data_IF_820334064537
#
_entry.id   IF_820334064537
#
_cell.length_a   1.000
_cell.length_b   1.000
_cell.length_c   1.000
_cell.angle_alpha   90.00
_cell.angle_beta   90.00
_cell.angle_gamma   90.00
#
_symmetry.space_group_name_H-M   'P 1'
#
loop_
_entity.id
_entity.type
_entity.pdbx_description
1 polymer ?
#
# COMPACT_ATOMS: atom_id res chain seq x y z
N UNK A 1 3.50 -8.13 18.50
CA UNK A 1 3.95 -7.86 17.01
C UNK A 1 4.03 -5.88 17.10
N UNK A 2 4.09 -5.30 18.11
CA UNK A 2 4.08 -4.16 18.77
C UNK A 2 5.22 -3.38 18.16
N UNK A 3 6.25 -3.90 17.71
CA UNK A 3 7.62 -3.78 17.78
C UNK A 3 7.40 -3.62 15.65
N UNK A 4 7.18 -4.51 15.12
CA UNK A 4 7.52 -4.28 13.82
C UNK A 4 6.30 -3.36 13.22
N UNK A 5 5.22 -3.66 13.93
CA UNK A 5 4.52 -1.50 13.35
C UNK A 5 4.70 -0.65 14.05
N UNK A 6 6.04 -0.58 15.12
CA UNK A 6 6.59 0.85 15.24
C UNK A 6 7.66 1.29 14.02
N UNK A 7 8.06 -0.09 13.68
CA UNK A 7 9.14 0.23 12.35
C UNK A 7 8.68 -0.11 10.73
N UNK A 8 7.21 -0.11 10.61
CA UNK A 8 6.48 -0.28 9.52
C UNK A 8 6.72 -1.74 8.65
N UNK A 9 6.78 -2.76 9.77
CA UNK A 9 7.20 -4.02 9.27
C UNK A 9 5.44 -4.76 9.91
N UNK A 10 5.85 -6.15 9.27
CA UNK A 10 4.83 -7.00 9.26
C UNK A 10 5.39 -7.89 10.54
N UNK A 11 4.70 -9.21 11.16
CA UNK A 11 4.87 -10.20 12.18
C UNK A 11 4.31 -10.77 11.59
N UNK A 12 4.89 -12.37 11.21
CA UNK A 12 4.20 -13.56 11.33
C UNK A 12 4.93 -14.80 12.05
N UNK A 13 3.91 -15.53 13.08
CA UNK A 13 3.90 -16.70 13.69
C UNK A 13 4.19 -17.41 12.40
N UNK A 14 5.25 -18.57 12.79
CA UNK A 14 5.54 -20.01 12.34
C UNK A 14 5.85 -20.83 13.01
N UNK A 15 4.75 -21.89 12.93
CA UNK A 15 4.48 -23.04 13.72
C UNK A 15 5.01 -24.05 14.09
N UNK A 16 6.14 -24.86 15.15
CA UNK A 16 7.04 -25.64 14.36
C UNK A 16 6.29 -27.23 14.57
N UNK A 17 6.23 -27.18 13.02
CA UNK A 17 5.68 -28.40 12.31
C UNK A 17 6.18 -29.21 11.02
N UNK A 18 5.92 -29.98 10.66
CA UNK A 18 6.93 -30.74 9.71
C UNK A 18 6.78 -29.69 8.38
N UNK A 19 6.02 -28.62 7.75
CA UNK A 19 5.81 -27.78 7.10
C UNK A 19 6.36 -26.30 7.47
N UNK A 20 6.96 -26.54 8.77
CA UNK A 20 7.58 -24.98 8.70
C UNK A 20 8.60 -24.11 8.28
N UNK A 21 9.40 -24.93 7.44
CA UNK A 21 10.06 -24.34 6.31
C UNK A 21 9.75 -23.70 5.33
N UNK A 22 8.37 -24.54 4.74
CA UNK A 22 7.26 -23.96 3.94
C UNK A 22 6.77 -22.72 4.25
N UNK A 23 6.76 -22.27 5.74
CA UNK A 23 5.97 -21.00 6.12
C UNK A 23 6.78 -20.36 6.12
N UNK A 24 8.13 -20.54 6.16
CA UNK A 24 9.03 -19.69 6.09
C UNK A 24 9.25 -19.12 4.99
N UNK A 25 9.86 -20.10 4.20
CA UNK A 25 9.75 -19.47 2.41
C UNK A 25 8.39 -18.47 1.87
N UNK A 26 7.08 -18.94 2.11
CA UNK A 26 5.72 -18.25 1.71
C UNK A 26 6.13 -16.50 2.59
N UNK A 27 6.36 -17.12 3.56
CA UNK A 27 6.50 -15.34 3.92
C UNK A 27 7.68 -14.53 3.94
N UNK A 28 9.16 -15.35 3.23
CA UNK A 28 10.18 -14.34 2.60
C UNK A 28 9.88 -14.07 1.19
N UNK A 29 9.21 -15.00 0.18
CA UNK A 29 8.79 -14.95 -1.05
C UNK A 29 7.60 -13.66 -1.29
N UNK A 30 6.91 -13.29 0.09
CA UNK A 30 6.27 -12.41 0.16
C UNK A 30 6.62 -10.73 0.39
N UNK A 31 8.19 -10.94 0.91
CA UNK A 31 8.39 -9.47 1.19
C UNK A 31 10.36 -9.27 0.44
N UNK A 32 10.17 -10.57 -0.64
CA UNK A 32 11.80 -10.63 -0.92
C UNK A 32 11.90 -9.42 -2.37
N UNK A 33 10.80 -9.04 -2.86
CA UNK A 33 10.99 -8.37 -4.29
C UNK A 33 10.33 -6.85 -4.05
N UNK A 34 11.36 -5.93 -3.56
CA UNK A 34 10.28 -4.03 -2.95
C UNK A 34 10.15 -3.44 -4.36
N UNK A 35 9.75 -2.58 -4.96
CA UNK A 35 9.48 -2.45 -5.98
C UNK A 35 9.39 -0.72 -6.02
N UNK A 36 8.49 -0.45 -5.12
CA UNK A 36 8.24 1.09 -4.10
C UNK A 36 8.47 1.01 -2.99
N UNK A 37 9.23 2.35 -2.72
CA UNK A 37 9.67 3.04 -1.28
C UNK A 37 8.82 4.64 -1.38
N UNK A 38 8.82 5.20 -0.45
CA UNK A 38 8.14 6.33 -0.01
C UNK A 38 7.49 6.65 -0.62
N UNK A 39 6.12 5.98 -0.51
CA UNK A 39 4.46 5.54 -1.27
C UNK A 39 3.85 6.94 -0.53
N UNK A 40 3.16 7.59 -1.11
CA UNK A 40 2.90 8.68 -0.71
C UNK A 40 1.22 8.31 -1.98
N UNK A 41 -0.11 7.99 -1.23
CA UNK A 41 -1.12 8.08 -2.40
C UNK A 41 -1.84 9.95 -1.62
N UNK A 42 -2.00 10.39 -2.40
CA UNK A 42 -2.88 11.80 -2.35
C UNK A 42 -4.39 11.49 -2.93
N UNK A 43 -5.57 11.91 -2.21
CA UNK A 43 -7.08 11.84 -2.86
C UNK A 43 -7.46 13.28 -2.28
N UNK A 44 -7.14 14.56 -3.25
CA UNK A 44 -8.09 15.79 -2.64
C UNK A 44 -9.63 15.35 -2.87
N UNK A 45 -9.87 15.97 -2.06
CA UNK A 45 -11.90 16.04 -1.68
C UNK A 45 -11.98 14.64 -1.10
N UNK A 46 -10.88 14.01 -0.60
CA UNK A 46 -11.51 12.66 0.07
C UNK A 46 -11.31 13.02 1.42
N UNK A 47 -12.65 12.36 2.42
CA UNK A 47 -11.67 12.90 4.23
C UNK A 47 -12.02 11.29 4.68
N UNK A 48 -11.37 11.18 5.93
CA UNK A 48 -11.95 9.76 6.79
C UNK A 48 -11.19 8.49 5.85
N UNK A 49 -9.78 8.79 5.10
CA UNK A 49 -9.09 8.29 4.64
C UNK A 49 -8.15 7.30 5.89
N UNK A 50 -8.06 5.84 5.42
CA UNK A 50 -7.24 4.94 6.33
C UNK A 50 -5.89 5.49 5.60
N UNK A 51 -5.17 4.61 6.65
CA UNK A 51 -3.34 4.97 6.23
C UNK A 51 -3.57 5.57 4.38
N UNK A 52 -2.71 5.98 4.22
CA UNK A 52 -2.44 6.70 2.41
C UNK A 52 -0.95 6.87 2.67
N UNK A 53 0.28 6.70 3.37
CA UNK A 53 1.87 6.46 3.24
C UNK A 53 1.93 5.26 4.07
N UNK A 54 3.23 4.54 2.79
CA UNK A 54 3.55 3.26 2.91
C UNK A 54 4.73 3.64 2.90
N UNK A 55 5.96 2.44 3.47
CA UNK A 55 7.28 2.31 3.06
C UNK A 55 7.63 1.59 2.38
N UNK A 56 7.12 0.56 1.74
CA UNK A 56 7.28 -0.56 0.69
C UNK A 56 5.92 -0.76 0.21
N UNK A 57 6.52 -1.31 -1.20
CA UNK A 57 5.20 -2.11 -1.94
C UNK A 57 6.09 -3.19 -2.40
N UNK A 58 5.58 -4.55 -2.61
CA UNK A 58 6.28 -6.21 -2.80
C UNK A 58 5.67 -5.99 -4.08
N UNK A 59 6.35 -7.01 -4.83
CA UNK A 59 6.03 -7.63 -6.04
C UNK A 59 4.62 -9.03 -5.69
N UNK A 60 3.78 -8.67 -6.35
CA UNK A 60 2.66 -9.22 -5.81
C UNK A 60 1.68 -8.88 -4.77
N UNK A 61 1.95 -7.86 -4.26
CA UNK A 61 1.54 -7.43 -3.02
C UNK A 61 0.39 -6.23 -3.97
N UNK A 62 -0.77 -5.67 -2.75
CA UNK A 62 -1.60 -4.22 -3.01
C UNK A 62 -1.56 -3.41 -1.49
N UNK A 63 -1.72 -2.52 -2.05
CA UNK A 63 -1.90 -1.47 -1.32
C UNK A 63 -3.15 -0.54 -1.60
N UNK A 64 -4.87 -1.17 -0.62
CA UNK A 64 -5.54 -0.64 0.05
C UNK A 64 -6.23 0.71 0.46
N UNK A 65 -6.43 1.52 -0.12
CA UNK A 65 -7.05 2.91 0.64
C UNK A 65 -8.38 2.98 0.49
N UNK A 66 -8.86 3.28 1.40
CA UNK A 66 -10.38 3.16 1.73
C UNK A 66 -10.94 4.75 2.25
N UNK A 67 -12.22 5.24 2.21
CA UNK A 67 -12.47 6.73 2.57
C UNK A 67 -13.62 6.87 2.16
N UNK A 68 -14.32 8.49 2.24
CA UNK A 68 -15.16 9.27 1.97
C UNK A 68 -15.11 10.52 1.15
N UNK A 69 -15.72 10.59 0.06
CA UNK A 69 -15.37 10.97 -0.62
C UNK A 69 -16.52 12.88 -0.08
N UNK A 70 -15.72 14.14 0.30
CA UNK A 70 -16.12 15.46 0.79
C UNK A 70 -17.43 15.79 0.50
N UNK A 71 -17.67 15.51 -1.34
CA UNK A 71 -18.72 16.42 -1.57
C UNK A 71 -19.00 15.90 -2.70
N UNK A 72 -20.82 14.66 -2.53
CA UNK A 72 -21.24 14.51 -3.60
C UNK A 72 -21.76 14.65 -5.03
N UNK A 73 -21.34 15.62 -4.68
CA UNK A 73 -21.50 16.64 -6.09
C UNK A 73 -20.54 16.74 -7.43
N UNK A 74 -19.20 16.42 -6.47
CA UNK A 74 -17.87 16.13 -7.68
C UNK A 74 -18.78 15.40 -8.75
N UNK A 75 -17.83 16.38 -9.59
CA UNK A 75 -18.27 15.50 -11.07
C UNK A 75 -16.60 15.03 -11.70
N UNK A 76 -16.03 14.82 -11.18
CA UNK A 76 -14.42 14.21 -11.12
C UNK A 76 -13.51 13.96 -9.58
N UNK A 77 -13.09 13.13 -10.11
CA UNK A 77 -12.73 12.43 -8.56
C UNK A 77 -10.92 12.14 -9.08
N UNK A 78 -10.05 12.85 -8.82
CA UNK A 78 -8.59 12.37 -9.15
C UNK A 78 -7.75 12.27 -8.27
N UNK A 79 -6.76 11.24 -8.26
CA UNK A 79 -6.02 10.25 -7.39
C UNK A 79 -4.75 10.35 -7.73
N UNK A 80 -3.84 10.26 -6.64
CA UNK A 80 -2.06 10.63 -7.45
C UNK A 80 -1.32 10.08 -6.62
N UNK A 81 -0.76 9.16 -6.45
CA UNK A 81 0.40 8.48 -6.58
C UNK A 81 1.90 8.90 -6.36
N UNK A 82 2.42 8.87 -5.54
CA UNK A 82 3.95 9.49 -5.68
C UNK A 82 4.87 8.12 -4.73
N UNK A 83 6.02 7.91 -5.31
CA UNK A 83 6.57 6.95 -4.83
C UNK A 83 8.30 7.17 -5.35
N UNK A 84 9.18 6.07 -4.95
CA UNK A 84 10.11 6.30 -5.52
C UNK A 84 10.47 4.39 -5.79
N UNK A 85 10.74 4.35 -7.09
CA UNK A 85 11.31 3.28 -7.77
C UNK A 85 12.91 3.19 -7.16
N UNK A 86 14.27 2.08 -8.13
CA UNK A 86 14.81 1.61 -7.19
C UNK A 86 15.75 3.16 -8.86
N UNK A 87 15.32 3.30 -9.53
CA UNK A 87 16.09 4.15 -10.73
C UNK A 87 15.91 5.75 -10.80
N UNK A 88 14.53 5.80 -10.91
CA UNK A 88 13.45 7.19 -10.21
C UNK A 88 12.63 7.61 -9.58
N UNK A 89 11.88 8.26 -9.43
CA UNK A 89 10.79 8.99 -8.67
C UNK A 89 9.74 8.52 -9.61
N UNK A 90 8.71 7.95 -9.44
CA UNK A 90 7.35 7.44 -10.17
C UNK A 90 6.13 8.54 -9.43
N UNK A 91 5.18 8.85 -10.68
CA UNK A 91 4.39 9.97 -10.07
C UNK A 91 3.23 9.15 -11.12
N UNK A 92 2.35 9.05 -10.52
CA UNK A 92 0.83 8.17 -11.35
C UNK A 92 -0.31 8.75 -10.83
N UNK A 93 -1.28 9.64 -11.85
CA UNK A 93 -2.14 10.22 -11.72
C UNK A 93 -3.21 9.63 -12.73
N UNK A 94 -4.69 9.37 -11.83
CA UNK A 94 -5.80 8.97 -12.58
C UNK A 94 -6.61 9.95 -12.07
N UNK A 95 -8.14 10.39 -12.57
CA UNK A 95 -9.12 11.34 -12.68
C UNK A 95 -10.55 10.05 -13.59
N UNK A 96 -11.11 9.81 -12.24
CA UNK A 96 -12.56 9.09 -13.01
C UNK A 96 -13.76 9.95 -12.77
N UNK A 97 -14.91 10.14 -13.53
CA UNK A 97 -16.35 10.50 -14.23
C UNK A 97 -16.92 9.78 -12.11
N UNK A 98 -17.40 10.77 -11.36
CA UNK A 98 -18.23 10.33 -10.02
C UNK A 98 -20.08 10.15 -10.56
N UNK A 99 -20.09 10.76 -11.37
CA UNK A 99 -21.53 10.61 -12.24
C UNK A 99 -21.72 9.80 -13.64
N UNK A 100 -22.02 8.61 -13.50
CA UNK A 100 -22.84 8.17 -15.00
C UNK A 100 -23.57 9.09 -16.00
#
# INVERSE_FOLDING_TARGET
TKMSLENSGVARRIYEDSDADLQLQGFYEEVAVPLLTDIQLKYPGGTNLTKTSFSLYFNGSEIVVSGQITDNSVESFTTEVIAVSKDSNVTYQDTIMTRD
#
